data_IF_309797576505
#
_entry.id   IF_309797576505
#
_cell.length_a   1.000
_cell.length_b   1.000
_cell.length_c   1.000
_cell.angle_alpha   90.00
_cell.angle_beta   90.00
_cell.angle_gamma   90.00
#
_symmetry.space_group_name_H-M   'P 1'
#
loop_
_entity.id
_entity.type
_entity.pdbx_description
1 polymer ?
#
# COMPACT_ATOMS: atom_id res chain seq x y z
N UNK A 1 -20.13 -19.15 -6.92
CA UNK A 1 -19.68 -18.44 -5.21
C UNK A 1 -18.34 -18.36 -5.23
N UNK A 2 -18.29 -17.47 -4.63
CA UNK A 2 -17.07 -16.34 -4.66
C UNK A 2 -16.14 -17.10 -3.74
N UNK A 3 -15.19 -17.01 -4.61
CA UNK A 3 -13.54 -17.30 -4.79
C UNK A 3 -12.23 -16.21 -4.20
N UNK A 4 -11.57 -16.55 -3.29
CA UNK A 4 -10.48 -15.50 -3.32
C UNK A 4 -9.24 -16.29 -4.07
N UNK A 5 -9.54 -15.16 -5.35
CA UNK A 5 -8.49 -15.09 -6.38
C UNK A 5 -6.92 -15.10 -6.37
N UNK A 6 -6.96 -13.58 -6.36
CA UNK A 6 -5.50 -12.95 -5.60
C UNK A 6 -5.58 -12.32 -3.82
N UNK A 7 -4.25 -12.64 -3.54
CA UNK A 7 -3.80 -11.78 -2.42
C UNK A 7 -2.64 -10.88 -2.81
N UNK A 8 -2.74 -9.41 -2.39
CA UNK A 8 -1.61 -8.63 -2.66
C UNK A 8 -1.29 -7.76 -1.06
N UNK A 9 -0.33 -7.59 -0.70
CA UNK A 9 0.25 -6.85 0.27
C UNK A 9 1.12 -5.67 -0.87
N UNK A 10 1.43 -4.39 0.05
CA UNK A 10 2.19 -3.41 -0.05
C UNK A 10 2.90 -2.65 0.36
N UNK A 11 4.03 -3.04 0.56
CA UNK A 11 5.01 -3.43 2.25
C UNK A 11 5.37 -1.69 2.39
N UNK A 12 5.72 -0.91 1.17
CA UNK A 12 5.69 0.67 1.16
C UNK A 12 4.94 1.32 0.41
N UNK A 13 4.06 2.49 1.29
CA UNK A 13 2.84 3.29 0.72
C UNK A 13 3.63 3.54 -0.88
N UNK A 14 2.49 3.42 -2.18
CA UNK A 14 2.70 4.02 -2.86
C UNK A 14 4.44 3.31 -4.03
N UNK A 15 4.83 1.90 -3.51
CA UNK A 15 5.54 1.06 -4.23
C UNK A 15 4.59 -0.10 -4.61
N UNK A 16 5.74 -0.80 -5.37
CA UNK A 16 5.15 -2.07 -6.36
C UNK A 16 4.51 -2.94 -4.91
N UNK A 17 3.15 -3.35 -5.46
CA UNK A 17 2.35 -4.13 -4.75
C UNK A 17 3.28 -5.79 -4.89
N UNK A 18 3.26 -7.06 -3.90
CA UNK A 18 3.55 -8.43 -4.02
C UNK A 18 2.32 -9.31 -4.06
N UNK A 19 1.93 -10.03 -5.10
CA UNK A 19 1.57 -11.38 -5.32
C UNK A 19 2.05 -12.42 -3.96
N UNK A 20 0.71 -13.00 -3.24
CA UNK A 20 1.01 -13.76 -2.18
C UNK A 20 -0.20 -14.81 -2.29
N UNK A 21 0.48 -16.14 -2.02
CA UNK A 21 -0.16 -17.57 -1.90
C UNK A 21 -0.89 -17.73 -0.82
N UNK A 22 -0.83 -16.89 0.24
CA UNK A 22 -1.17 -16.83 1.84
C UNK A 22 -0.92 -15.89 2.02
N UNK A 23 -1.72 -15.02 3.91
CA UNK A 23 -0.90 -14.12 4.50
C UNK A 23 -1.78 -14.27 5.80
N UNK A 24 -0.99 -13.77 6.85
CA UNK A 24 -1.38 -13.72 8.11
C UNK A 24 -2.58 -11.87 7.99
N UNK A 25 -4.13 -12.60 8.21
CA UNK A 25 -4.68 -11.14 8.48
C UNK A 25 -5.19 -10.40 9.77
N UNK A 26 -4.51 -9.61 10.16
CA UNK A 26 -5.26 -8.89 11.52
C UNK A 26 -6.42 -7.62 11.43
N UNK A 27 -6.41 -7.00 12.56
CA UNK A 27 -7.64 -6.04 12.57
C UNK A 27 -6.63 -4.76 11.76
N UNK A 28 -5.71 -4.80 11.90
CA UNK A 28 -4.71 -3.57 10.90
C UNK A 28 -4.29 -3.69 9.71
N UNK A 29 -4.48 -4.71 8.97
CA UNK A 29 -4.19 -5.08 7.56
C UNK A 29 -3.64 -6.36 7.22
N UNK A 30 -3.56 -7.15 6.20
CA UNK A 30 -2.43 -8.37 6.30
C UNK A 30 -0.96 -8.03 6.72
N UNK A 31 -0.55 -8.85 7.17
CA UNK A 31 1.36 -8.56 7.55
C UNK A 31 2.12 -8.03 6.39
N UNK A 32 2.72 -7.08 7.06
CA UNK A 32 3.34 -6.11 6.39
C UNK A 32 2.60 -5.25 5.22
N UNK A 33 1.65 -4.93 5.54
CA UNK A 33 1.04 -4.25 4.53
C UNK A 33 0.81 -2.67 4.82
N UNK A 34 1.89 -1.95 4.39
CA UNK A 34 1.62 -0.70 4.20
C UNK A 34 2.38 -0.12 5.82
N UNK A 35 3.49 -0.89 6.23
CA UNK A 35 4.23 -0.84 7.38
C UNK A 35 5.34 0.29 7.17
N UNK A 36 5.71 0.43 5.68
CA UNK A 36 6.45 1.67 5.21
C UNK A 36 5.97 2.99 4.56
N UNK A 37 6.75 3.93 4.83
CA UNK A 37 6.01 5.04 4.05
C UNK A 37 7.62 6.27 3.21
N UNK A 38 7.16 7.05 2.46
CA UNK A 38 8.57 7.81 2.64
C UNK A 38 7.55 9.26 2.18
N UNK A 39 8.85 10.04 3.35
CA UNK A 39 8.09 11.11 3.70
C UNK A 39 9.41 12.24 3.40
N UNK A 40 9.34 13.20 3.60
CA UNK A 40 10.20 14.44 3.15
C UNK A 40 10.54 14.49 4.93
N UNK A 41 11.74 15.31 5.12
CA UNK A 41 12.39 15.19 6.56
C UNK A 41 11.25 15.75 7.53
N UNK A 42 10.27 16.62 6.98
CA UNK A 42 9.10 17.54 8.17
C UNK A 42 8.08 16.06 8.31
N UNK A 43 8.30 15.33 7.55
CA UNK A 43 7.26 13.90 8.03
C UNK A 43 6.15 14.37 7.24
N UNK A 44 5.92 15.25 5.84
CA UNK A 44 5.09 15.15 4.82
C UNK A 44 5.38 13.79 4.13
N UNK A 45 4.33 13.23 3.86
CA UNK A 45 4.45 11.87 2.74
C UNK A 45 4.47 12.22 1.30
N UNK A 46 5.05 11.30 0.62
CA UNK A 46 5.27 11.82 -0.83
C UNK A 46 4.26 10.43 -1.31
N UNK A 47 4.01 10.82 -2.36
CA UNK A 47 3.03 9.43 -3.30
C UNK A 47 3.08 9.22 -4.92
N UNK A 48 2.66 8.42 -5.49
CA UNK A 48 3.37 7.69 -6.85
C UNK A 48 2.36 8.67 -7.26
N UNK A 49 1.41 9.80 -6.99
CA UNK A 49 0.57 11.03 -7.61
C UNK A 49 1.58 12.09 -8.46
N UNK A 50 2.69 12.53 -6.68
CA UNK A 50 3.73 13.35 -7.42
C UNK A 50 4.79 12.57 -8.37
N UNK A 51 5.06 11.31 -7.24
CA UNK A 51 6.55 10.90 -8.02
C UNK A 51 5.93 9.29 -8.58
N UNK A 52 5.30 9.38 -9.92
CA UNK A 52 4.80 8.04 -10.60
C UNK A 52 5.62 7.03 -10.42
N UNK A 53 7.44 7.48 -10.57
CA UNK A 53 8.36 6.08 -10.47
C UNK A 53 8.49 5.42 -9.24
N UNK A 54 7.86 6.02 -8.67
CA UNK A 54 8.07 4.94 -7.27
C UNK A 54 6.90 3.40 -7.45
N UNK A 55 6.12 3.17 -8.29
CA UNK A 55 5.07 2.10 -8.78
C UNK A 55 7.03 1.12 -8.82
N UNK A 56 7.51 1.13 -9.01
CA UNK A 56 8.72 0.81 -9.85
C UNK A 56 10.17 0.35 -8.90
N UNK A 57 9.96 0.43 -7.68
CA UNK A 57 10.31 0.17 -6.35
C UNK A 57 10.08 -0.75 -6.24
N UNK A 58 10.71 -1.96 -5.87
CA UNK A 58 9.93 -3.45 -5.23
C UNK A 58 10.59 -3.65 -4.17
N UNK A 59 9.47 -3.41 -3.28
CA UNK A 59 9.90 -3.92 -1.32
C UNK A 59 9.67 -5.49 -1.71
N UNK A 60 10.88 -5.79 -0.75
CA UNK A 60 10.74 -6.94 -0.13
C UNK A 60 11.19 -7.27 1.42
N UNK A 61 9.96 -7.72 2.28
CA UNK A 61 9.49 -7.79 3.48
C UNK A 61 10.16 -8.94 3.97
N UNK A 62 11.12 -8.32 5.30
CA UNK A 62 11.84 -9.82 5.46
C UNK A 62 11.47 -9.60 6.96
N UNK A 63 11.20 -10.96 7.74
CA UNK A 63 10.97 -11.05 8.85
C UNK A 63 11.45 -9.84 9.95
N UNK A 64 12.78 -9.78 9.87
CA UNK A 64 12.90 -8.16 11.25
C UNK A 64 13.47 -6.94 9.91
N UNK A 65 12.79 -7.00 8.40
CA UNK A 65 13.04 -5.71 8.05
C UNK A 65 12.60 -5.90 6.92
N UNK A 66 13.14 -4.68 5.85
CA UNK A 66 12.39 -4.83 4.61
C UNK A 66 14.13 -4.29 3.68
N UNK A 67 14.01 -5.04 2.13
CA UNK A 67 14.79 -4.91 1.32
C UNK A 67 14.11 -4.26 0.25
N UNK A 68 14.49 -3.25 -0.85
CA UNK A 68 14.43 -2.50 -1.15
C UNK A 68 14.80 -2.49 -2.35
N UNK A 69 14.64 -2.81 -3.43
CA UNK A 69 15.24 -2.53 -4.92
C UNK A 69 14.48 -1.22 -5.74
N UNK A 70 15.53 -0.32 -5.82
CA UNK A 70 15.28 0.08 -6.96
C UNK A 70 15.42 -0.07 -8.60
N UNK A 71 14.36 0.70 -9.73
CA UNK A 71 14.73 0.42 -10.90
C UNK A 71 15.52 0.58 -11.65
N UNK A 72 17.13 0.99 -11.42
CA UNK A 72 18.21 0.70 -11.39
C UNK A 72 19.05 -0.48 -11.48
N UNK A 73 18.46 -1.65 -10.15
CA UNK A 73 19.02 -2.73 -10.39
C UNK A 73 19.54 -2.62 -8.86
N UNK A 74 19.66 -0.93 -8.21
CA UNK A 74 20.42 -0.66 -6.64
C UNK A 74 19.59 -1.31 -5.76
N UNK A 75 20.37 -1.63 -4.46
CA UNK A 75 19.45 -2.25 -3.65
C UNK A 75 19.67 -1.52 -2.08
N UNK A 76 18.69 -1.15 -0.95
CA UNK A 76 19.04 -1.28 0.22
C UNK A 76 18.44 -2.06 1.32
N UNK A 77 19.01 -2.54 2.49
CA UNK A 77 18.76 -3.71 3.03
C UNK A 77 18.65 -2.64 4.53
N UNK A 78 17.10 -2.80 5.44
CA UNK A 78 17.13 -1.76 6.52
C UNK A 78 16.70 -2.46 7.26
N UNK A 79 17.13 -3.03 8.52
CA UNK A 79 16.23 -3.93 9.34
C UNK A 79 15.17 -3.25 10.41
N UNK A 80 14.45 -3.60 11.39
CA UNK A 80 13.53 -2.76 12.33
C UNK A 80 14.78 -2.43 13.75
N UNK A 81 15.42 -2.91 13.95
CA UNK A 81 16.34 -2.78 14.86
C UNK A 81 17.67 -1.18 14.24
N UNK A 82 17.29 -0.96 13.01
CA UNK A 82 18.13 -0.10 12.66
C UNK A 82 17.48 1.66 12.58
N UNK A 83 16.28 1.34 12.86
CA UNK A 83 15.81 2.53 12.71
C UNK A 83 15.50 3.47 13.75
N UNK A 84 15.41 4.77 13.87
CA UNK A 84 15.55 5.51 15.10
C UNK A 84 15.09 4.98 16.13
N UNK A 85 15.33 4.72 17.85
CA UNK A 85 14.55 4.45 18.93
C UNK A 85 13.58 5.45 18.79
N UNK A 86 13.85 6.94 18.92
CA UNK A 86 12.98 7.98 19.10
C UNK A 86 11.73 7.60 17.75
N UNK A 87 10.50 8.29 17.93
CA UNK A 87 9.33 8.48 17.30
C UNK A 87 9.31 10.10 16.84
N UNK A 88 9.55 10.10 15.65
CA UNK A 88 8.78 11.09 14.44
C UNK A 88 7.81 11.55 14.42
N UNK A 89 7.67 13.12 14.25
CA UNK A 89 6.15 13.35 13.56
C UNK A 89 5.88 12.44 12.26
N UNK A 90 4.67 12.09 11.67
CA UNK A 90 4.68 12.49 10.55
C UNK A 90 2.65 12.24 10.21
N UNK A 91 2.44 12.44 8.89
CA UNK A 91 0.99 12.90 8.59
C UNK A 91 0.82 11.98 7.59
N UNK A 92 -0.66 11.36 7.54
CA UNK A 92 -1.46 10.74 6.11
C UNK A 92 -2.29 11.16 5.92
N UNK A 93 -3.18 12.43 5.08
CA UNK A 93 -3.94 13.20 4.84
C UNK A 93 -4.61 13.84 5.86
N UNK A 94 -4.01 14.55 6.36
CA UNK A 94 -4.12 15.16 8.06
C UNK A 94 -4.19 14.34 9.02
N UNK A 95 -4.42 13.65 9.08
CA UNK A 95 -4.01 12.41 9.84
C UNK A 95 -3.06 12.46 10.86
N UNK A 96 -2.50 13.22 11.88
CA UNK A 96 -1.01 13.29 12.32
C UNK A 96 -0.71 12.17 13.52
N UNK A 97 0.55 11.73 13.76
CA UNK A 97 0.91 10.47 14.21
C UNK A 97 2.41 10.20 13.79
N UNK A 98 2.82 9.33 14.76
CA UNK A 98 4.58 9.47 14.50
C UNK A 98 5.03 7.94 14.26
N UNK A 99 5.98 7.98 13.34
CA UNK A 99 7.28 6.67 12.97
C UNK A 99 8.63 6.93 12.87
N UNK A 100 8.88 6.34 12.95
CA UNK A 100 10.51 5.66 12.72
C UNK A 100 11.03 6.15 11.68
N UNK A 101 12.32 6.61 12.01
CA UNK A 101 13.13 7.09 10.94
C UNK A 101 14.13 6.00 10.81
N UNK A 102 14.66 5.94 9.10
CA UNK A 102 15.28 5.02 8.86
C UNK A 102 17.18 5.36 8.81
N UNK A 103 18.35 4.89 9.20
CA UNK A 103 19.13 5.25 9.05
C UNK A 103 19.46 6.44 7.68
N UNK A 104 20.50 7.18 7.91
CA UNK A 104 20.72 8.46 7.17
C UNK A 104 21.31 7.77 6.01
N UNK A 105 22.06 6.42 5.78
CA UNK A 105 22.39 5.84 4.48
C UNK A 105 21.21 5.59 3.50
N UNK A 106 20.52 5.02 4.00
CA UNK A 106 18.98 4.44 3.10
C UNK A 106 17.86 5.90 3.04
N UNK A 107 18.28 6.76 3.66
CA UNK A 107 17.50 8.05 3.22
C UNK A 107 18.62 8.79 2.24
N UNK A 108 19.29 8.88 2.42
CA UNK A 108 20.84 9.51 0.99
C UNK A 108 20.35 8.87 -0.35
N UNK A 109 20.39 7.43 -0.19
CA UNK A 109 20.37 6.00 -1.39
C UNK A 109 18.87 6.60 -2.02
N UNK A 110 17.82 6.64 -0.91
CA UNK A 110 16.42 6.93 -1.81
C UNK A 110 16.44 8.77 -2.48
N UNK A 111 17.35 9.65 -1.59
CA UNK A 111 16.79 10.50 -1.78
C UNK A 111 17.68 11.23 -3.16
N UNK A 112 18.46 10.31 -3.84
CA UNK A 112 19.15 10.16 -4.99
C UNK A 112 18.05 9.91 -6.11
N UNK A 113 16.60 9.13 -5.92
CA UNK A 113 16.06 9.09 -6.88
C UNK A 113 14.67 9.80 -7.24
N UNK A 114 14.55 10.98 -5.84
CA UNK A 114 13.63 11.64 -5.88
C UNK A 114 13.92 13.12 -6.14
N UNK A 115 14.97 13.64 -6.37
CA UNK A 115 15.90 15.07 -7.07
C UNK A 115 15.38 16.10 -5.46
N UNK A 116 15.24 15.61 -4.47
CA UNK A 116 15.02 16.18 -3.11
C UNK A 116 15.48 15.18 -1.94
N UNK A 117 15.43 15.87 -0.54
CA UNK A 117 15.53 15.16 0.66
C UNK A 117 14.34 13.89 1.03
N UNK A 118 14.35 12.65 1.41
CA UNK A 118 13.59 12.10 1.66
C UNK A 118 13.87 11.02 2.67
N UNK A 119 13.02 10.36 3.43
CA UNK A 119 13.59 9.58 4.37
C UNK A 119 12.30 8.50 4.59
N UNK A 120 12.66 6.94 4.59
CA UNK A 120 11.80 5.71 5.03
C UNK A 120 11.60 5.74 6.07
N UNK A 121 10.26 6.22 6.57
CA UNK A 121 9.50 5.88 7.88
C UNK A 121 9.29 4.51 8.07
N UNK A 122 8.98 3.84 9.18
CA UNK A 122 8.58 2.62 9.50
C UNK A 122 7.40 2.87 10.52
N UNK A 123 6.37 2.09 10.61
CA UNK A 123 5.17 2.57 11.74
C UNK A 123 5.64 1.93 13.64
N UNK A 124 6.84 1.64 13.34
CA UNK A 124 7.28 1.18 15.07
C UNK A 124 6.92 -0.19 14.97
N UNK A 125 7.24 -0.65 16.26
CA UNK A 125 6.52 -1.94 16.90
C UNK A 125 5.41 -2.02 16.82
N UNK A 126 4.47 -0.31 17.32
CA UNK A 126 3.10 -0.50 17.93
C UNK A 126 2.23 1.01 16.88
N UNK A 127 1.40 0.32 16.51
CA UNK A 127 0.41 1.21 15.32
C UNK A 127 0.02 2.42 16.29
N UNK A 128 0.31 3.25 16.62
CA UNK A 128 -0.27 4.57 16.85
C UNK A 128 -1.14 5.11 16.26
N UNK A 129 -1.62 5.30 14.51
CA UNK A 129 -2.71 5.45 13.97
C UNK A 129 -3.65 4.65 14.22
N UNK A 130 -4.91 5.14 13.78
CA UNK A 130 -6.28 4.79 13.99
C UNK A 130 -7.19 4.81 12.68
N UNK A 131 -7.90 3.81 12.61
CA UNK A 131 -8.96 4.46 11.06
C UNK A 131 -10.32 5.40 12.01
N UNK A 132 -9.95 6.88 11.00
CA UNK A 132 -10.91 8.04 11.40
C UNK A 132 -12.17 7.99 11.91
N UNK A 133 -12.99 6.93 11.47
CA UNK A 133 -14.66 6.51 11.90
C UNK A 133 -14.31 5.15 13.06
N UNK A 134 -13.10 4.73 12.94
CA UNK A 134 -13.28 3.37 13.43
C UNK A 134 -12.27 2.95 14.82
N UNK A 135 -12.30 4.01 15.82
CA UNK A 135 -10.91 4.99 16.68
C UNK A 135 -10.56 3.03 17.47
N UNK A 136 -11.11 2.17 17.18
CA UNK A 136 -10.10 0.58 17.55
C UNK A 136 -9.66 -0.05 16.63
N UNK A 137 -9.65 0.56 15.71
CA UNK A 137 -9.28 -0.03 14.83
C UNK A 137 -8.03 0.78 14.52
N UNK A 138 -5.96 0.01 14.39
CA UNK A 138 -5.18 -0.21 14.31
C UNK A 138 -4.99 0.35 12.65
N UNK A 139 -4.17 1.36 12.00
CA UNK A 139 -3.92 1.38 11.06
C UNK A 139 -2.03 1.86 10.67
N UNK A 140 -1.57 1.36 9.68
CA UNK A 140 -0.45 1.66 9.02
C UNK A 140 -0.52 2.74 8.25
N UNK A 141 0.26 3.21 7.28
CA UNK A 141 0.31 3.72 6.27
C UNK A 141 -0.84 4.06 4.96
N UNK A 142 -1.63 2.97 4.79
CA UNK A 142 -2.93 2.78 4.34
C UNK A 142 -3.59 4.41 4.55
N UNK A 143 -4.59 4.64 3.01
CA UNK A 143 -4.93 5.71 3.08
C UNK A 143 -6.29 5.74 3.75
N UNK A 144 -6.97 5.17 4.24
CA UNK A 144 -8.33 5.27 5.28
C UNK A 144 -8.52 4.02 5.86
N UNK A 145 -8.85 2.76 5.68
CA UNK A 145 -8.91 1.47 5.55
C UNK A 145 -7.51 0.46 5.83
N UNK A 146 -7.84 -1.15 6.23
CA UNK A 146 -6.76 -1.91 6.36
C UNK A 146 -6.74 -2.51 5.45
N UNK A 147 -7.99 -2.95 4.40
CA UNK A 147 -8.36 -3.59 4.04
C UNK A 147 -8.70 -2.72 2.40
N UNK A 148 -8.20 -3.44 0.82
CA UNK A 148 -9.13 -3.03 -0.11
C UNK A 148 -9.64 -4.73 -0.68
N UNK A 149 -11.01 -4.60 -0.98
CA UNK A 149 -11.46 -5.66 -1.83
C UNK A 149 -11.99 -5.31 -3.31
N UNK A 150 -11.14 -6.12 -3.78
CA UNK A 150 -11.47 -6.15 -5.43
C UNK A 150 -12.03 -7.43 -6.36
N UNK A 151 -12.93 -6.97 -7.52
CA UNK A 151 -13.32 -8.48 -8.65
C UNK A 151 -12.93 -8.23 -9.54
N UNK A 152 -12.50 -9.49 -9.90
CA UNK A 152 -12.19 -9.61 -11.61
C UNK A 152 -13.11 -9.60 -12.56
N UNK A 153 -14.41 -10.14 -12.06
CA UNK A 153 -15.36 -9.04 -13.07
C UNK A 153 -15.72 -7.81 -13.34
N UNK A 154 -15.65 -7.06 -12.40
CA UNK A 154 -15.56 -5.78 -11.96
C UNK A 154 -14.33 -5.24 -12.92
N UNK A 155 -13.50 -5.78 -12.84
CA UNK A 155 -12.27 -5.77 -13.72
C UNK A 155 -11.81 -5.48 -15.16
N UNK A 156 -12.67 -6.55 -15.27
CA UNK A 156 -13.06 -7.53 -17.05
C UNK A 156 -14.27 -5.81 -17.47
N UNK A 157 -15.16 -5.52 -17.28
CA UNK A 157 -16.62 -4.69 -17.16
C UNK A 157 -15.37 -3.23 -17.43
N UNK A 158 -14.56 -2.61 -16.51
CA UNK A 158 -13.85 -1.52 -16.27
C UNK A 158 -12.94 -1.68 -17.86
N UNK A 159 -12.17 -2.66 -18.36
CA UNK A 159 -11.62 -2.99 -19.20
C UNK A 159 -12.07 -2.94 -20.37
N UNK A 160 -13.38 -3.13 -20.69
CA UNK A 160 -14.24 -2.76 -21.87
C UNK A 160 -14.42 -1.71 -22.22
N UNK A 161 -14.56 -0.82 -21.06
CA UNK A 161 -14.94 0.48 -21.15
C UNK A 161 -13.56 1.67 -21.18
N UNK A 162 -12.10 0.93 -21.12
CA UNK A 162 -11.07 1.97 -21.04
C UNK A 162 -10.06 0.98 -22.42
N UNK A 163 -10.16 2.08 -22.85
CA UNK A 163 -8.92 1.32 -24.04
C UNK A 163 -7.76 1.22 -24.15
N UNK A 164 -7.36 2.06 -23.14
CA UNK A 164 -5.55 2.47 -22.58
C UNK A 164 -5.27 1.00 -21.80
N UNK A 165 -6.57 0.10 -21.29
CA UNK A 165 -5.99 -1.14 -20.57
C UNK A 165 -5.90 -0.20 -19.06
N UNK A 166 -5.96 -1.33 -18.07
CA UNK A 166 -5.79 -1.12 -16.95
C UNK A 166 -5.56 -2.70 -16.04
N UNK A 167 -4.85 -2.06 -15.11
CA UNK A 167 -4.14 -3.64 -14.69
C UNK A 167 -5.03 -3.66 -13.08
N UNK A 168 -5.04 -4.80 -12.28
CA UNK A 168 -5.64 -4.97 -11.16
C UNK A 168 -4.73 -4.24 -9.90
N UNK A 169 -3.32 -4.76 -10.24
CA UNK A 169 -2.30 -3.83 -9.46
C UNK A 169 -2.41 -2.17 -9.33
N UNK A 170 -2.99 -1.60 -10.82
CA UNK A 170 -3.20 -0.32 -10.21
C UNK A 170 -4.38 0.32 -9.18
N UNK A 171 -5.07 -0.53 -8.95
CA UNK A 171 -6.22 -0.54 -7.50
C UNK A 171 -5.76 -0.95 -6.41
N UNK A 172 -4.73 -1.45 -6.27
CA UNK A 172 -3.70 -1.69 -4.81
C UNK A 172 -4.61 -2.56 -4.02
N UNK A 173 -5.28 -3.37 -4.54
CA UNK A 173 -6.13 -4.32 -3.55
C UNK A 173 -4.98 -5.08 -2.38
N UNK A 174 -6.21 -5.73 -1.80
CA UNK A 174 -5.31 -6.82 -0.53
C UNK A 174 -5.91 -7.73 -1.20
N UNK A 175 -7.07 -8.15 -1.51
CA UNK A 175 -8.00 -9.08 -1.30
C UNK A 175 -8.94 -8.98 -3.00
N UNK A 176 -8.14 -10.08 -3.81
CA UNK A 176 -9.22 -10.02 -5.26
C UNK A 176 -9.98 -11.30 -5.03
N UNK A 177 -11.60 -10.81 -5.17
CA UNK A 177 -12.29 -11.80 -5.86
C UNK A 177 -12.80 -12.42 -6.75
N UNK A 178 -13.30 -14.00 -7.27
CA UNK A 178 -13.91 -14.06 -8.87
C UNK A 178 -15.12 -14.81 -8.34
N UNK A 179 -15.67 -15.52 -9.66
CA UNK A 179 -16.72 -16.17 -8.88
C UNK A 179 -18.14 -15.36 -9.18
N UNK A 180 -18.17 -14.14 -9.19
CA UNK A 180 -19.55 -13.42 -8.69
C UNK A 180 -19.47 -12.28 -10.24
N UNK A 181 -21.02 -11.62 -9.88
CA UNK A 181 -21.01 -10.89 -10.96
C UNK A 181 -19.96 -9.62 -10.44
N UNK A 182 -19.62 -8.94 -12.24
CA UNK A 182 -19.57 -7.57 -11.67
C UNK A 182 -20.42 -6.70 -10.72
N UNK A 183 -19.39 -5.97 -10.31
CA UNK A 183 -20.04 -4.96 -9.17
C UNK A 183 -20.57 -5.09 -8.24
N UNK A 184 -20.56 -6.64 -7.79
CA UNK A 184 -21.35 -7.60 -6.91
C UNK A 184 -20.89 -7.38 -5.58
N UNK A 185 -19.48 -7.09 -5.40
CA UNK A 185 -18.76 -6.48 -3.87
C UNK A 185 -19.47 -5.55 -3.35
N UNK A 186 -19.86 -4.27 -4.19
CA UNK A 186 -20.24 -2.99 -4.02
C UNK A 186 -21.49 -3.10 -3.03
N UNK A 187 -22.58 -4.40 -2.79
CA UNK A 187 -23.66 -4.76 -2.17
C UNK A 187 -23.52 -5.35 -0.94
N UNK A 188 -22.20 -5.76 -0.81
CA UNK A 188 -22.05 -6.99 0.29
C UNK A 188 -21.69 -6.08 1.48
N UNK A 189 -22.38 -6.63 2.50
CA UNK A 189 -21.97 -6.17 3.98
C UNK A 189 -20.79 -6.75 4.62
N UNK A 190 -20.66 -8.11 4.63
CA UNK A 190 -20.01 -8.66 5.35
C UNK A 190 -19.46 -10.03 4.34
N UNK A 191 -18.41 -10.54 4.46
CA UNK A 191 -18.00 -11.70 4.28
C UNK A 191 -16.78 -12.55 4.47
N UNK A 192 -16.90 -13.61 4.50
CA UNK A 192 -15.98 -14.68 5.31
C UNK A 192 -14.88 -15.23 3.83
N UNK A 193 -13.64 -15.01 4.76
CA UNK A 193 -12.79 -15.71 3.51
C UNK A 193 -12.02 -16.93 4.80
N UNK A 194 -12.07 -18.21 4.61
CA UNK A 194 -11.53 -18.90 5.49
C UNK A 194 -12.06 -18.66 6.82
N UNK A 195 -11.73 -18.49 7.77
CA UNK A 195 -11.94 -18.00 9.12
C UNK A 195 -11.69 -16.87 9.87
N UNK A 196 -11.60 -15.96 8.51
CA UNK A 196 -11.52 -14.72 8.93
C UNK A 196 -13.21 -13.83 8.10
N UNK A 197 -13.48 -12.83 9.10
CA UNK A 197 -14.96 -12.30 8.75
C UNK A 197 -14.41 -11.15 9.05
N UNK A 198 -14.45 -10.33 7.31
CA UNK A 198 -14.52 -8.85 7.27
C UNK A 198 -16.31 -8.29 6.97
N UNK A 199 -15.96 -6.96 7.35
CA UNK A 199 -17.11 -6.16 7.41
C UNK A 199 -16.39 -4.79 5.85
N UNK A 200 -17.59 -4.92 5.05
CA UNK A 200 -17.17 -4.24 4.01
C UNK A 200 -18.18 -2.63 4.32
N UNK A 201 -16.84 -2.02 4.95
CA UNK A 201 -17.62 -0.92 5.56
C UNK A 201 -17.90 0.14 4.47
N UNK A 202 -17.63 0.92 2.81
CA UNK A 202 -18.15 1.47 2.03
C UNK A 202 -16.92 1.26 0.83
N UNK A 203 -17.46 1.28 -0.17
CA UNK A 203 -17.00 1.64 -1.52
C UNK A 203 -15.76 2.65 -1.58
N UNK A 204 -14.70 2.04 -2.13
CA UNK A 204 -12.85 2.81 -1.99
C UNK A 204 -13.39 4.14 -3.45
N UNK A 205 -13.94 5.74 -3.22
CA UNK A 205 -13.28 6.39 -4.46
C UNK A 205 -12.50 6.02 -4.92
N UNK A 206 -12.09 6.48 -5.96
CA UNK A 206 -10.45 6.13 -6.67
C UNK A 206 -9.98 7.09 -6.92
N UNK A 207 -8.48 7.29 -7.22
CA UNK A 207 -8.22 8.44 -7.30
C UNK A 207 -7.09 8.79 -8.54
N UNK A 208 -6.53 9.81 -9.18
CA UNK A 208 -5.74 9.70 -10.25
C UNK A 208 -4.33 8.36 -9.97
N UNK A 209 -4.14 8.17 -8.88
CA UNK A 209 -2.85 7.19 -8.64
C UNK A 209 -3.57 5.94 -9.91
N UNK A 210 -4.79 5.52 -9.66
CA UNK A 210 -5.05 4.30 -11.06
C UNK A 210 -4.85 4.10 -12.20
N UNK A 211 -4.20 5.84 -12.96
CA UNK A 211 -3.65 5.90 -14.08
C UNK A 211 -2.35 5.53 -14.12
N UNK A 212 -1.70 5.51 -12.99
CA UNK A 212 -0.29 4.85 -13.00
C UNK A 212 0.06 3.69 -13.34
N UNK A 213 0.65 3.54 -14.55
CA UNK A 213 1.21 2.33 -15.13
C UNK A 213 1.98 1.66 -13.97
N UNK A 214 2.07 0.63 -13.96
CA UNK A 214 3.08 -0.24 -12.56
C UNK A 214 3.97 -0.38 -13.39
N UNK A 215 4.19 -0.99 -14.47
CA UNK A 215 5.57 -0.92 -15.46
C UNK A 215 6.06 -0.08 -15.36
N UNK A 216 5.57 1.22 -16.29
CA UNK A 216 5.81 2.24 -16.59
C UNK A 216 6.44 3.00 -15.41
N UNK A 217 6.04 3.25 -14.55
CA UNK A 217 6.14 4.31 -13.61
C UNK A 217 5.70 5.69 -14.53
N UNK A 218 4.72 5.93 -15.31
CA UNK A 218 4.08 7.02 -15.91
C UNK A 218 2.26 6.87 -15.82
N UNK A 219 2.01 8.53 -15.80
CA UNK A 219 0.72 8.27 -15.86
C UNK A 219 0.68 8.19 -17.01
N UNK A 220 -0.76 7.50 -17.41
CA UNK A 220 -1.28 7.69 -18.60
C UNK A 220 -2.07 8.42 -18.94
N UNK A 221 -1.92 9.39 -20.26
CA UNK A 221 -2.22 9.95 -20.86
C UNK A 221 -4.01 10.43 -20.90
N UNK A 222 -4.48 11.54 -20.16
CA UNK A 222 -5.67 11.86 -20.12
C UNK A 222 -6.43 11.99 -21.37
#
# INVERSE_FOLDING_TARGET
>A
MATLSRLFIHPVKSMRGIGLTHALADISGLAFDRIFMVTEPDGTFITARQFPQMVRFTPSPLHDGLHLTAPDGSSALVRFTDFTPQDAPTEVWGNHFTARVAPTAINQWLSGFFSRDVQLRWVGPQLTRRVKRHNAVPLGFADGYPYLLTNEASLRDLQQRCPAGVQMEQFRPNLVVSGVAAWEEDSWKVLRIGDVIFDVVKPCSRCIFTTVSPEKGQKHPS
#
